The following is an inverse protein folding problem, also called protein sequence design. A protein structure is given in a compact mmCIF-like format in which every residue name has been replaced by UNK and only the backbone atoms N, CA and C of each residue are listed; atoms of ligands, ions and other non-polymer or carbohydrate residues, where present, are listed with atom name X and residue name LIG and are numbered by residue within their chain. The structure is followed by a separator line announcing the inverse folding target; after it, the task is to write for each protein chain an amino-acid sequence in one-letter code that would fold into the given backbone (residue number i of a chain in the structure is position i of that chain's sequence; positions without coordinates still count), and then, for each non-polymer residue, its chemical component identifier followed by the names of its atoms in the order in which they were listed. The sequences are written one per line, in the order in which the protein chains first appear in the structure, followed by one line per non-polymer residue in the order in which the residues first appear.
data_IF_515519700496
#
_entry.id   IF_515519700496
#
_cell.length_a   1.000
_cell.length_b   1.000
_cell.length_c   1.000
_cell.angle_alpha   90.00
_cell.angle_beta   90.00
_cell.angle_gamma   90.00
#
_symmetry.space_group_name_H-M   'P 1'
#
loop_
_entity.id
_entity.type
_entity.pdbx_description
1 polymer ?
#
# COMPACT_ATOMS: atom_id res chain seq x y z
N UNK A 1 -14.75 -12.71 -7.81
CA UNK A 1 -13.71 -11.39 -8.71
C UNK A 1 -13.02 -11.01 -7.49
N UNK A 2 -12.12 -10.48 -7.02
CA UNK A 2 -11.24 -10.19 -5.89
C UNK A 2 -11.28 -8.39 -6.35
N UNK A 3 -11.47 -7.98 -5.26
CA UNK A 3 -11.21 -6.38 -5.42
C UNK A 3 -9.98 -6.26 -4.57
N UNK A 4 -8.91 -7.14 -4.33
CA UNK A 4 -7.74 -7.53 -3.42
C UNK A 4 -6.48 -7.08 -4.91
N UNK A 5 -5.89 -5.82 -4.52
CA UNK A 5 -4.83 -5.94 -5.60
C UNK A 5 -3.32 -5.21 -4.69
N UNK A 6 -2.35 -6.38 -5.07
CA UNK A 6 -1.28 -5.33 -4.19
C UNK A 6 -0.40 -5.19 -5.88
N UNK A 7 0.16 -4.22 -5.81
CA UNK A 7 1.44 -3.76 -7.00
C UNK A 7 2.66 -3.47 -6.50
N UNK A 8 3.49 -4.14 -6.67
CA UNK A 8 4.84 -3.68 -6.22
C UNK A 8 5.52 -2.73 -7.20
N UNK A 9 6.01 -1.84 -6.68
CA UNK A 9 6.32 -0.93 -7.99
C UNK A 9 8.06 -1.03 -7.87
N UNK A 10 8.78 -0.52 -8.58
CA UNK A 10 10.58 -0.75 -8.67
C UNK A 10 10.38 0.55 -9.30
N UNK A 11 11.04 1.64 -8.63
CA UNK A 11 11.26 3.07 -8.93
C UNK A 11 12.74 3.26 -9.18
N UNK A 12 13.74 2.62 -9.12
CA UNK A 12 15.25 2.98 -9.63
C UNK A 12 15.01 3.12 -10.76
N UNK A 13 16.26 4.14 -10.69
CA UNK A 13 16.67 4.87 -11.99
C UNK A 13 18.01 4.42 -11.95
N UNK A 14 18.40 3.78 -12.70
CA UNK A 14 20.17 3.40 -13.16
C UNK A 14 20.92 4.12 -12.15
N UNK A 15 21.33 3.88 -11.20
CA UNK A 15 22.38 4.19 -10.38
C UNK A 15 21.73 4.43 -9.35
N UNK A 16 20.61 4.66 -8.67
CA UNK A 16 20.52 5.02 -7.61
C UNK A 16 19.60 4.07 -6.74
N UNK A 17 19.51 3.62 -5.30
CA UNK A 17 18.88 2.84 -5.05
C UNK A 17 17.50 2.42 -5.12
N UNK A 18 17.12 1.04 -5.15
CA UNK A 18 15.55 1.05 -5.85
C UNK A 18 15.01 1.71 -4.51
N UNK A 19 13.69 2.04 -4.96
CA UNK A 19 12.91 2.34 -3.60
C UNK A 19 11.38 1.33 -4.52
N UNK A 20 10.80 0.47 -3.00
CA UNK A 20 10.25 -0.41 -3.78
C UNK A 20 8.87 0.34 -3.00
N UNK A 21 7.72 0.03 -4.01
CA UNK A 21 6.33 0.64 -3.16
C UNK A 21 5.67 -0.09 -3.56
N UNK A 22 4.79 -0.83 -2.05
CA UNK A 22 3.85 -1.93 -2.50
C UNK A 22 2.49 -0.90 -1.74
N UNK A 23 1.46 -1.05 -3.25
CA UNK A 23 0.39 -0.52 -3.25
C UNK A 23 -0.86 -1.59 -2.72
N UNK A 24 -1.27 -1.14 -1.91
CA UNK A 24 -2.69 -2.02 -1.82
C UNK A 24 -4.00 -1.71 -1.87
N UNK A 25 -4.84 -2.01 -2.82
CA UNK A 25 -5.87 -1.57 -3.15
C UNK A 25 -7.11 -2.21 -3.16
N UNK A 26 -7.87 -1.50 -2.27
CA UNK A 26 -9.25 -2.42 -1.79
C UNK A 26 -9.21 -2.85 -0.23
N UNK A 27 -10.22 -3.23 0.22
CA UNK A 27 -10.33 -4.09 1.41
C UNK A 27 -8.92 -5.15 1.84
N UNK A 28 -9.15 -6.23 0.62
CA UNK A 28 -8.15 -7.15 1.03
C UNK A 28 -6.99 -6.68 0.64
N UNK A 29 -6.67 -6.00 0.08
CA UNK A 29 -4.67 -5.42 -0.65
C UNK A 29 -4.53 -4.41 1.19
N UNK A 30 -5.69 -3.56 1.17
CA UNK A 30 -5.03 -2.55 2.25
C UNK A 30 -5.12 -3.53 3.34
N UNK A 31 -5.49 -4.79 3.45
CA UNK A 31 -5.27 -5.63 4.76
C UNK A 31 -3.73 -6.42 4.42
N UNK A 32 -3.57 -6.71 3.68
CA UNK A 32 -2.59 -7.42 3.17
C UNK A 32 -1.49 -6.55 3.48
N UNK A 33 -1.14 -5.20 3.33
CA UNK A 33 -0.45 -4.43 3.06
C UNK A 33 -0.45 -3.98 4.57
N UNK A 34 -1.64 -3.98 5.58
CA UNK A 34 -1.44 -3.58 7.10
C UNK A 34 -0.57 -4.55 7.32
N UNK A 35 -0.78 -5.62 7.25
CA UNK A 35 0.22 -7.10 7.73
C UNK A 35 1.32 -6.74 7.62
N UNK A 36 1.64 -6.61 6.23
CA UNK A 36 3.04 -6.46 6.44
C UNK A 36 3.75 -4.83 6.91
N UNK A 37 3.11 -3.96 7.08
CA UNK A 37 3.52 -3.16 7.77
C UNK A 37 4.01 -2.98 8.90
N UNK A 38 2.65 -4.08 9.73
CA UNK A 38 2.95 -4.30 10.86
C UNK A 38 4.19 -5.58 11.17
N UNK A 39 4.78 -5.99 10.34
CA UNK A 39 5.69 -6.99 10.78
C UNK A 39 7.25 -6.44 10.65
N UNK A 40 6.91 -4.62 10.35
CA UNK A 40 8.10 -3.69 10.56
C UNK A 40 9.30 -3.98 9.65
N UNK A 41 8.49 -4.38 8.04
CA UNK A 41 9.45 -4.38 6.97
C UNK A 41 9.97 -2.32 7.08
N UNK A 42 11.36 -2.33 7.08
CA UNK A 42 11.16 -1.05 6.94
C UNK A 42 11.95 -0.37 5.48
N UNK A 43 12.51 -1.44 4.72
CA UNK A 43 12.71 -0.98 3.08
C UNK A 43 11.60 -0.74 1.89
N UNK A 44 10.76 -0.76 2.42
CA UNK A 44 9.69 -0.60 1.50
C UNK A 44 8.54 0.48 2.06
N UNK A 45 7.98 0.93 1.06
CA UNK A 45 7.01 2.05 1.47
C UNK A 45 6.05 1.58 1.24
N UNK A 46 4.77 1.41 2.11
CA UNK A 46 3.71 1.16 1.58
C UNK A 46 2.29 2.27 1.57
N UNK A 47 1.60 2.19 0.58
CA UNK A 47 0.71 2.92 0.62
C UNK A 47 -0.85 2.12 0.37
N UNK A 48 -1.68 2.90 1.02
CA UNK A 48 -3.33 2.22 0.87
C UNK A 48 -3.97 2.54 0.10
N UNK A 49 -4.76 2.10 -0.44
CA UNK A 49 -5.86 3.08 -1.59
C UNK A 49 -7.00 2.61 -1.15
N UNK A 50 -8.30 3.07 -1.07
CA UNK A 50 -9.41 2.50 -0.99
C UNK A 50 -10.40 3.80 -1.09
N UNK A 51 -11.64 3.79 -2.04
CA UNK A 51 -12.66 4.86 -1.82
C UNK A 51 -13.38 4.95 -0.60
N UNK A 52 -13.14 4.02 0.43
CA UNK A 52 -13.71 3.65 1.92
C UNK A 52 -12.42 4.70 2.70
N UNK A 53 -13.40 5.63 3.26
CA UNK A 53 -12.69 6.74 3.74
C UNK A 53 -12.45 6.20 5.75
N UNK A 54 -13.59 5.14 5.62
CA UNK A 54 -13.12 5.10 6.97
C UNK A 54 -11.87 3.65 6.92
N UNK A 55 -11.96 2.41 6.15
CA UNK A 55 -11.13 2.03 6.18
C UNK A 55 -10.22 2.24 5.79
N UNK A 56 -9.46 2.91 5.00
CA UNK A 56 -8.02 4.40 5.59
C UNK A 56 -8.01 4.92 6.46
N UNK A 57 -8.77 5.04 7.69
CA UNK A 57 -8.56 5.90 8.52
C UNK A 57 -8.17 4.53 9.60
N UNK A 58 -8.42 3.56 9.56
CA UNK A 58 -8.09 2.47 10.65
C UNK A 58 -6.76 1.85 9.73
N UNK A 59 -6.65 2.37 9.07
CA UNK A 59 -4.85 1.67 8.44
C UNK A 59 -3.83 2.06 9.73
N UNK A 60 -2.77 1.34 9.66
CA UNK A 60 -2.27 2.04 10.29
C UNK A 60 -0.60 2.44 9.43
N UNK A 61 -0.72 2.68 8.05
CA UNK A 61 0.10 2.82 7.04
C UNK A 61 0.00 4.30 6.70
N UNK A 62 0.75 5.22 6.90
CA UNK A 62 0.65 6.39 7.12
C UNK A 62 0.81 7.09 5.69
N UNK A 63 0.77 6.21 4.50
CA UNK A 63 0.30 6.91 3.08
C UNK A 63 -0.90 6.43 2.70
N UNK A 64 -2.01 7.21 2.62
CA UNK A 64 -3.34 6.18 2.58
C UNK A 64 -3.90 7.57 1.03
N UNK A 65 -4.52 6.69 0.07
CA UNK A 65 -4.76 7.22 -1.30
C UNK A 65 -6.48 7.09 -1.15
N UNK A 66 -7.09 8.25 -1.12
CA UNK A 66 -8.93 7.78 -1.28
C UNK A 66 -8.82 8.22 -2.96
N UNK A 67 -9.65 7.21 -3.12
CA UNK A 67 -9.77 7.15 -4.54
C UNK A 67 -11.40 7.53 -4.67
N UNK A 68 -11.69 8.26 -5.80
CA UNK A 68 -12.54 9.13 -5.99
C UNK A 68 -14.25 7.63 -6.54
N UNK A 69 -15.10 8.28 -6.60
CA UNK A 69 -16.01 7.53 -6.46
C UNK A 69 -16.85 8.00 -7.58
#
# INVERSE_FOLDING_TARGET
MSDETIMPFDFSNGGTPSIIKVIGVGGGGGNAVNHMYREGIHDVTFVVCNTDNQALNESPVPIKLQLGR
#
